data_IF_234096624018
#
_entry.id   IF_234096624018
#
_cell.length_a   1.000
_cell.length_b   1.000
_cell.length_c   1.000
_cell.angle_alpha   90.00
_cell.angle_beta   90.00
_cell.angle_gamma   90.00
#
_symmetry.space_group_name_H-M   'P 1'
#
loop_
_entity.id
_entity.type
_entity.pdbx_description
1 polymer ?
#
# COMPACT_ATOMS: atom_id res chain seq x y z
N UNK A 1 -5.43 9.47 -5.02
CA UNK A 1 -6.16 8.44 -5.25
C UNK A 1 -7.09 7.76 -4.30
N UNK A 2 -6.52 7.07 -3.27
CA UNK A 2 -6.61 5.85 -2.60
C UNK A 2 -7.79 6.74 -1.39
N UNK A 3 -6.96 8.05 -1.16
CA UNK A 3 -7.28 8.99 0.16
C UNK A 3 -8.90 9.96 -0.26
N UNK A 4 -9.22 10.06 -1.60
CA UNK A 4 -10.00 10.08 -2.55
C UNK A 4 -11.29 9.10 -2.66
N UNK A 5 -10.63 8.34 -2.77
CA UNK A 5 -12.36 7.29 -2.92
C UNK A 5 -12.40 6.42 -1.40
N UNK A 6 -11.58 6.58 -0.40
CA UNK A 6 -12.20 6.59 1.04
C UNK A 6 -13.03 7.67 1.79
N UNK A 7 -12.72 9.03 1.26
CA UNK A 7 -13.98 10.33 1.24
C UNK A 7 -14.86 10.16 0.60
N UNK A 8 -14.96 9.68 -0.86
CA UNK A 8 -16.07 9.17 -1.13
C UNK A 8 -17.27 8.01 -0.91
N UNK A 9 -16.05 7.05 -0.29
CA UNK A 9 -17.34 5.70 0.24
C UNK A 9 -17.73 6.09 1.29
N UNK A 10 -16.98 6.98 2.29
CA UNK A 10 -17.95 7.58 3.69
C UNK A 10 -18.70 8.28 3.89
N UNK A 11 -18.60 9.21 2.42
CA UNK A 11 -19.86 10.14 2.39
C UNK A 11 -20.91 9.21 1.60
N UNK A 12 -20.67 8.34 0.81
CA UNK A 12 -22.19 7.28 0.39
C UNK A 12 -22.74 6.57 1.35
N UNK A 13 -21.70 5.80 2.10
CA UNK A 13 -22.10 4.99 3.53
C UNK A 13 -22.91 5.72 4.54
N UNK A 14 -22.60 7.22 4.69
CA UNK A 14 -23.39 8.29 5.48
C UNK A 14 -24.83 8.54 4.97
N UNK A 15 -25.21 8.39 3.96
CA UNK A 15 -25.98 8.93 3.21
C UNK A 15 -27.31 8.10 3.19
N UNK A 16 -28.19 7.81 3.54
CA UNK A 16 -30.16 7.34 3.10
C UNK A 16 -30.12 6.53 1.80
N UNK A 17 -29.58 7.11 1.15
CA UNK A 17 -30.00 6.69 -0.33
C UNK A 17 -29.77 5.39 -0.74
N UNK A 18 -30.43 4.43 -1.00
CA UNK A 18 -29.91 2.95 -0.87
C UNK A 18 -29.69 3.17 -2.85
N UNK A 19 -28.91 4.40 -3.25
CA UNK A 19 -27.94 3.89 -4.76
C UNK A 19 -27.75 2.46 -4.55
N UNK A 20 -27.62 1.61 -5.66
CA UNK A 20 -27.49 0.26 -6.16
C UNK A 20 -26.47 0.24 -5.10
N UNK A 21 -26.57 -0.57 -4.17
CA UNK A 21 -25.28 -1.41 -3.34
C UNK A 21 -24.54 -2.18 -4.01
N UNK A 22 -25.09 -2.97 -5.44
CA UNK A 22 -24.39 -4.31 -5.99
C UNK A 22 -23.37 -3.61 -6.90
N UNK A 23 -24.03 -1.95 -7.13
CA UNK A 23 -22.59 -1.41 -8.21
C UNK A 23 -22.05 -0.41 -7.37
N UNK A 24 -21.74 -0.30 -6.10
CA UNK A 24 -21.12 0.51 -5.00
C UNK A 24 -19.61 -0.73 -4.72
N UNK A 25 -20.33 -1.98 -4.28
CA UNK A 25 -19.57 -3.17 -3.95
C UNK A 25 -18.60 -3.49 -5.10
N UNK A 26 -19.35 -3.50 -6.40
CA UNK A 26 -18.67 -4.14 -7.55
C UNK A 26 -17.40 -3.21 -7.79
N UNK A 27 -17.58 -1.68 -7.81
CA UNK A 27 -16.46 -0.53 -7.78
C UNK A 27 -15.59 -0.56 -6.67
N UNK A 28 -16.35 -1.10 -5.25
CA UNK A 28 -15.14 -1.33 -4.18
C UNK A 28 -14.31 -2.74 -4.42
N UNK A 29 -14.74 -3.51 -4.94
CA UNK A 29 -13.59 -4.70 -5.41
C UNK A 29 -12.87 -4.75 -6.13
N UNK A 30 -13.00 -3.95 -7.28
CA UNK A 30 -12.26 -3.60 -8.65
C UNK A 30 -10.88 -2.36 -7.46
N UNK A 31 -11.40 -1.59 -6.81
CA UNK A 31 -10.14 -0.41 -5.80
C UNK A 31 -9.62 -1.83 -5.01
N UNK A 32 -10.21 -2.53 -4.41
CA UNK A 32 -9.29 -3.46 -3.80
C UNK A 32 -8.19 -4.41 -4.11
N UNK A 33 -8.56 -4.85 -5.56
CA UNK A 33 -7.66 -5.18 -6.84
C UNK A 33 -6.64 -4.38 -6.90
N UNK A 34 -7.00 -2.99 -7.02
CA UNK A 34 -6.01 -1.74 -7.36
C UNK A 34 -4.91 -1.84 -6.44
N UNK A 35 -5.71 -1.74 -4.94
CA UNK A 35 -4.24 -1.55 -4.09
C UNK A 35 -3.62 -2.69 -3.73
N UNK A 36 -4.16 -4.17 -3.96
CA UNK A 36 -3.51 -5.17 -3.81
C UNK A 36 -1.98 -5.16 -4.71
N UNK A 37 -2.31 -5.21 -6.10
CA UNK A 37 -1.35 -4.78 -7.21
C UNK A 37 -0.61 -4.12 -6.84
N UNK A 38 -1.24 -2.78 -6.42
CA UNK A 38 0.17 -1.88 -5.84
C UNK A 38 0.94 -1.99 -4.88
N UNK A 39 0.38 -2.96 -3.83
CA UNK A 39 1.13 -3.30 -2.91
C UNK A 39 1.96 -4.39 -3.09
N UNK A 40 1.94 -5.48 -3.96
CA UNK A 40 2.40 -6.72 -4.72
C UNK A 40 3.58 -5.65 -5.49
N UNK A 41 3.75 -5.10 -6.11
CA UNK A 41 4.74 -4.26 -7.22
C UNK A 41 5.53 -3.66 -5.92
N UNK A 42 4.62 -2.81 -4.82
CA UNK A 42 5.98 -1.84 -4.11
C UNK A 42 6.37 -3.06 -3.40
N UNK A 43 5.85 -3.73 -2.81
CA UNK A 43 6.63 -5.41 -1.68
C UNK A 43 8.27 -5.88 -2.95
N UNK A 44 8.02 -5.94 -4.20
CA UNK A 44 8.85 -6.54 -4.77
C UNK A 44 9.96 -5.48 -5.17
N UNK A 45 9.36 -4.44 -5.60
CA UNK A 45 10.62 -3.56 -5.26
C UNK A 45 11.11 -2.97 -3.87
N UNK A 46 10.74 -2.97 -2.80
CA UNK A 46 11.27 -3.12 -1.84
C UNK A 46 12.10 -3.75 -1.42
N UNK A 47 11.82 -5.17 -1.65
CA UNK A 47 12.40 -6.47 -1.69
C UNK A 47 13.60 -6.11 -2.49
N UNK A 48 13.85 -5.93 -3.84
CA UNK A 48 14.77 -5.28 -4.53
C UNK A 48 16.01 -4.61 -4.00
N UNK A 49 15.27 -3.54 -3.53
CA UNK A 49 15.93 -2.15 -2.74
C UNK A 49 16.67 -3.15 -1.74
N UNK A 50 16.08 -3.57 -0.75
CA UNK A 50 16.65 -4.25 0.36
C UNK A 50 17.87 -5.57 -0.05
N UNK A 51 17.82 -5.99 -1.12
CA UNK A 51 18.84 -6.81 -1.92
C UNK A 51 20.05 -5.92 -1.96
N UNK A 52 19.99 -5.06 -3.05
CA UNK A 52 21.11 -3.95 -2.92
C UNK A 52 21.31 -3.43 -2.40
N UNK A 53 20.81 -2.79 -0.88
CA UNK A 53 21.33 -2.18 0.09
C UNK A 53 22.09 -3.17 1.19
N UNK A 54 21.69 -4.62 1.13
CA UNK A 54 22.68 -5.50 1.94
C UNK A 54 23.62 -5.73 1.08
N UNK A 55 23.90 -5.68 -0.14
CA UNK A 55 25.05 -5.76 -0.77
C UNK A 55 25.92 -4.99 -1.07
N UNK A 56 25.41 -3.61 -0.64
CA UNK A 56 26.26 -2.20 -0.22
C UNK A 56 26.67 -2.65 0.60
N UNK A 57 25.76 -2.63 1.65
CA UNK A 57 26.52 -2.59 3.24
C UNK A 57 27.49 -4.14 3.36
N UNK A 58 27.38 -4.77 2.63
CA UNK A 58 28.22 -6.01 3.47
C UNK A 58 29.76 -5.90 2.20
N UNK A 59 29.59 -5.20 0.90
CA UNK A 59 31.29 -4.40 0.45
C UNK A 59 31.67 -3.46 1.50
N UNK A 60 31.02 -2.86 1.59
CA UNK A 60 31.59 -1.78 2.90
C UNK A 60 32.08 -2.46 3.79
N UNK A 61 31.37 -3.35 4.33
CA UNK A 61 32.48 -4.11 5.67
C UNK A 61 33.45 -4.53 5.13
N UNK A 62 33.32 -5.29 3.94
CA UNK A 62 34.66 -6.04 3.54
C UNK A 62 36.06 -5.35 3.12
N UNK A 63 35.53 -4.37 2.48
CA UNK A 63 36.45 -3.55 1.41
C UNK A 63 37.37 -2.48 2.78
N UNK A 64 36.34 -1.77 3.19
CA UNK A 64 36.49 -0.77 4.29
C UNK A 64 35.91 0.72 3.60
N UNK A 65 35.72 0.51 2.39
CA UNK A 65 35.75 1.83 0.93
C UNK A 65 34.82 2.86 2.34
N UNK A 66 34.95 4.11 2.50
CA UNK A 66 34.44 4.81 2.84
C UNK A 66 33.31 5.67 1.70
N UNK A 67 34.32 5.62 0.97
CA UNK A 67 33.54 6.52 -0.63
C UNK A 67 32.06 6.12 -0.42
N UNK A 68 31.93 4.84 -0.83
CA UNK A 68 30.46 3.57 -0.52
C UNK A 68 29.74 4.04 0.00
N UNK A 69 29.85 4.83 1.26
CA UNK A 69 29.12 5.89 2.46
C UNK A 69 28.15 6.46 1.48
N UNK A 70 28.75 6.82 0.89
CA UNK A 70 28.18 8.43 0.21
C UNK A 70 26.43 7.70 -0.73
N UNK A 71 27.21 6.94 -1.53
CA UNK A 71 26.07 5.86 -2.15
C UNK A 71 24.87 5.13 -1.38
N UNK A 72 25.36 4.56 -0.27
CA UNK A 72 24.75 3.51 0.65
C UNK A 72 23.50 4.55 1.45
N UNK A 73 24.10 5.96 1.66
CA UNK A 73 22.55 6.45 2.10
C UNK A 73 21.99 7.32 1.80
N UNK A 74 21.39 7.41 0.55
CA UNK A 74 20.56 7.09 -0.40
C UNK A 74 19.83 6.17 -0.44
N UNK A 75 20.12 5.17 -0.77
CA UNK A 75 19.50 3.97 -0.90
C UNK A 75 19.15 3.78 0.45
N UNK A 76 19.91 3.49 1.71
CA UNK A 76 18.73 3.62 3.04
C UNK A 76 17.62 4.62 2.87
N UNK A 77 17.50 5.87 2.78
CA UNK A 77 16.70 6.13 2.69
C UNK A 77 15.50 5.86 1.73
N UNK A 78 16.04 5.72 1.14
CA UNK A 78 15.02 5.01 -0.22
C UNK A 78 14.19 3.51 0.54
N UNK A 79 15.25 2.81 1.38
CA UNK A 79 14.51 1.56 1.67
C UNK A 79 13.39 1.98 2.51
N UNK A 80 13.73 3.06 3.47
CA UNK A 80 12.97 3.21 4.58
C UNK A 80 11.51 3.99 4.41
N UNK A 81 11.72 4.70 3.05
CA UNK A 81 11.05 5.31 2.70
C UNK A 81 9.36 4.34 1.72
N UNK A 82 10.41 3.41 1.06
CA UNK A 82 9.65 1.89 1.14
C UNK A 82 8.44 1.33 1.40
N UNK A 83 9.25 1.00 2.72
CA UNK A 83 8.93 0.43 3.83
C UNK A 83 7.54 1.14 4.67
N UNK A 84 7.95 2.29 4.46
CA UNK A 84 6.84 3.08 5.21
C UNK A 84 5.36 3.20 4.20
N UNK A 85 5.84 3.88 2.85
CA UNK A 85 4.88 3.05 2.24
C UNK A 85 3.96 1.64 1.92
N UNK A 86 4.99 0.55 2.44
CA UNK A 86 4.56 -0.28 2.19
C UNK A 86 3.19 -0.73 3.40
N UNK A 87 3.30 -0.30 4.52
CA UNK A 87 2.65 -0.21 5.99
C UNK A 87 1.66 0.65 5.33
N UNK A 88 1.81 1.77 4.92
CA UNK A 88 0.41 2.46 4.30
C UNK A 88 -0.62 1.88 3.63
N UNK A 89 0.02 0.82 2.67
CA UNK A 89 -0.67 0.51 1.62
C UNK A 89 -1.39 -0.32 2.40
N UNK A 90 -0.90 -1.43 3.30
CA UNK A 90 -0.95 -2.81 3.83
C UNK A 90 -2.47 -2.46 4.95
N UNK A 91 -2.26 -1.18 5.78
CA UNK A 91 -3.17 -1.02 6.60
C UNK A 91 -4.27 -0.02 5.85
N UNK A 92 -4.26 0.45 4.75
CA UNK A 92 -5.53 0.71 3.89
C UNK A 92 -6.60 -0.31 3.46
N UNK A 93 -5.54 -1.38 3.10
CA UNK A 93 -6.14 -2.95 2.08
C UNK A 93 -7.30 -3.54 3.58
N UNK A 94 -6.48 -3.63 4.83
CA UNK A 94 -7.12 -4.06 5.91
C UNK A 94 -8.34 -3.07 5.85
N UNK A 95 -8.15 -1.79 6.37
CA UNK A 95 -9.73 -0.95 6.68
C UNK A 95 -10.29 -1.16 5.10
N UNK A 96 -10.12 -1.58 4.18
CA UNK A 96 -10.96 -2.00 2.95
C UNK A 96 -12.21 -3.09 3.25
N UNK A 97 -10.86 -4.29 3.59
CA UNK A 97 -12.00 -5.88 3.80
C UNK A 97 -13.02 -4.95 4.90
N UNK A 98 -12.70 -4.72 6.10
CA UNK A 98 -13.55 -3.88 7.01
C UNK A 98 -14.98 -3.42 6.46
N UNK A 99 -14.77 -2.17 5.58
CA UNK A 99 -15.70 -1.70 4.69
C UNK A 99 -16.69 -2.76 3.82
N UNK A 100 -15.74 -3.29 3.16
CA UNK A 100 -16.44 -4.54 2.12
C UNK A 100 -17.11 -5.25 3.00
N UNK A 101 -16.76 -5.49 4.14
CA UNK A 101 -17.85 -6.78 4.96
C UNK A 101 -18.88 -5.48 5.48
N UNK A 102 -18.62 -4.28 5.83
CA UNK A 102 -20.24 -4.06 6.10
C UNK A 102 -20.62 -3.54 5.26
N UNK A 103 -20.76 -2.99 3.64
CA UNK A 103 -21.18 -3.20 2.75
C UNK A 103 -22.10 -4.18 2.41
N UNK A 104 -21.39 -5.46 2.80
CA UNK A 104 -22.44 -6.97 1.94
C UNK A 104 -23.21 -7.02 3.48
N UNK A 105 -23.27 -6.47 4.47
CA UNK A 105 -24.25 -6.68 5.53
C UNK A 105 -25.15 -5.62 5.17
N UNK A 106 -25.28 -4.44 4.47
CA UNK A 106 -26.34 -3.55 4.29
C UNK A 106 -27.04 -4.24 2.99
N UNK A 107 -26.31 -5.08 2.26
CA UNK A 107 -27.11 -5.62 1.25
C UNK A 107 -28.09 -6.79 1.59
N UNK A 108 -27.36 -7.19 2.51
CA UNK A 108 -28.56 -8.85 3.26
C UNK A 108 -29.43 -8.41 3.60
N UNK A 109 -29.80 -7.36 4.12
CA UNK A 109 -30.80 -6.81 5.22
C UNK A 109 -31.94 -5.61 4.11
#
# INVERSE_FOLDING_TARGET
MFKEYNLEIKKVLSSKSAADWKIILEKHKLMIARIQHERIIHLLVTIFVGIVFSIISIVIIVTKESILVALWIPILFLFFGYLIHYRFLENTTQSWYILEDKIIEKIKL
#
